data_IF_511673001906
#
_entry.id   IF_511673001906
#
_cell.length_a   1.000
_cell.length_b   1.000
_cell.length_c   1.000
_cell.angle_alpha   90.00
_cell.angle_beta   90.00
_cell.angle_gamma   90.00
#
_symmetry.space_group_name_H-M   'P 1'
#
loop_
_entity.id
_entity.type
_entity.pdbx_description
1 polymer ?
#
# COMPACT_ATOMS: atom_id res chain seq x y z
N UNK A 1 -8.24 -16.03 -11.90
CA UNK A 1 -9.42 -15.04 -11.07
C UNK A 1 -9.29 -14.48 -9.80
N UNK A 2 -9.54 -13.37 -9.53
CA UNK A 2 -8.93 -12.82 -8.27
C UNK A 2 -9.51 -13.37 -6.57
N UNK A 3 -10.27 -14.11 -6.93
CA UNK A 3 -10.16 -15.12 -5.83
C UNK A 3 -9.16 -16.16 -5.43
N UNK A 4 -8.64 -16.21 -6.99
CA UNK A 4 -7.31 -17.92 -6.84
C UNK A 4 -6.44 -16.96 -6.64
N UNK A 5 -6.02 -15.89 -7.25
CA UNK A 5 -4.76 -15.40 -6.72
C UNK A 5 -4.73 -14.37 -5.00
N UNK A 6 -5.84 -14.19 -4.68
CA UNK A 6 -5.77 -13.70 -3.23
C UNK A 6 -5.68 -15.36 -1.98
N UNK A 7 -6.10 -16.46 -2.79
CA UNK A 7 -5.85 -17.96 -2.19
C UNK A 7 -4.21 -17.82 -2.31
N UNK A 8 -3.37 -17.26 -3.10
CA UNK A 8 -1.98 -18.32 -3.37
C UNK A 8 -1.73 -16.75 -2.49
N UNK A 9 -1.86 -15.68 -2.20
CA UNK A 9 -0.93 -15.15 -1.57
C UNK A 9 -1.46 -14.79 0.08
N UNK A 10 -2.10 -15.71 0.13
CA UNK A 10 -2.86 -15.66 1.34
C UNK A 10 -1.86 -17.37 2.18
N UNK A 11 -1.57 -18.58 0.93
CA UNK A 11 -0.71 -19.64 1.05
C UNK A 11 0.42 -18.73 1.60
N UNK A 12 1.28 -18.13 0.98
CA UNK A 12 2.25 -17.73 1.31
C UNK A 12 2.39 -16.78 2.43
N UNK A 13 1.87 -16.17 2.80
CA UNK A 13 1.61 -15.39 4.09
C UNK A 13 1.15 -16.66 5.52
N UNK A 14 0.71 -17.22 4.98
CA UNK A 14 0.45 -18.61 6.04
C UNK A 14 1.85 -19.14 6.50
N UNK A 15 2.49 -19.40 5.42
CA UNK A 15 4.14 -19.98 5.76
C UNK A 15 5.44 -19.02 6.03
N UNK A 16 4.79 -17.91 6.70
CA UNK A 16 5.63 -16.21 6.85
C UNK A 16 6.12 -15.51 6.01
N UNK A 17 6.00 -15.87 4.52
CA UNK A 17 5.99 -14.92 3.54
C UNK A 17 5.34 -13.92 3.86
N UNK A 18 6.28 -12.65 3.68
CA UNK A 18 5.81 -11.25 3.36
C UNK A 18 5.03 -10.54 2.06
N UNK A 19 3.57 -10.73 1.63
CA UNK A 19 2.94 -10.54 0.34
C UNK A 19 3.38 -9.23 -0.11
N UNK A 20 4.06 -8.70 -0.69
CA UNK A 20 4.11 -6.64 -1.28
C UNK A 20 3.00 -7.14 -3.02
N UNK A 21 1.65 -6.67 -2.39
CA UNK A 21 0.61 -7.04 -3.24
C UNK A 21 0.62 -6.36 -4.33
N UNK A 22 0.81 -6.69 -5.29
CA UNK A 22 1.43 -5.81 -7.03
C UNK A 22 0.09 -5.71 -8.00
N UNK A 23 -0.96 -6.15 -7.65
CA UNK A 23 -2.28 -6.09 -7.96
C UNK A 23 -3.53 -5.24 -7.18
N UNK A 24 -2.95 -4.37 -6.68
CA UNK A 24 -3.45 -3.45 -5.80
C UNK A 24 -2.99 -1.93 -6.41
N UNK A 25 -4.08 -0.99 -6.45
CA UNK A 25 -2.95 0.45 -6.83
C UNK A 25 -2.74 1.65 -5.91
N UNK A 26 -3.35 0.98 -4.35
CA UNK A 26 -3.67 2.08 -2.65
C UNK A 26 -2.13 1.63 -2.53
N UNK A 27 -1.26 2.56 -1.60
CA UNK A 27 -0.06 2.12 -1.67
C UNK A 27 -0.63 1.83 0.01
N UNK A 28 -1.37 1.95 1.04
CA UNK A 28 -1.51 0.86 2.30
C UNK A 28 -2.67 -0.41 2.23
N UNK A 29 -2.91 -0.90 0.76
CA UNK A 29 -2.86 -2.33 0.10
C UNK A 29 -1.97 -2.94 0.29
N UNK A 30 -0.74 -2.50 -0.29
CA UNK A 30 0.45 -3.27 -0.95
C UNK A 30 1.71 -3.70 0.00
N UNK A 31 1.30 -3.88 1.36
CA UNK A 31 1.81 -4.48 1.93
C UNK A 31 3.43 -3.88 2.53
N UNK A 32 3.69 -2.14 1.56
CA UNK A 32 4.82 -1.63 2.10
C UNK A 32 4.28 -0.34 3.09
N UNK A 33 3.16 -0.41 4.16
CA UNK A 33 2.97 0.49 4.55
C UNK A 33 3.66 1.18 5.65
N UNK A 34 4.06 2.27 6.07
CA UNK A 34 5.14 2.46 6.58
C UNK A 34 4.17 3.38 8.33
N UNK A 35 4.10 2.10 9.22
CA UNK A 35 3.45 2.23 10.61
C UNK A 35 3.66 3.38 11.42
N UNK A 36 5.26 3.92 11.20
CA UNK A 36 5.38 4.86 11.98
C UNK A 36 5.33 6.48 11.67
N UNK A 37 4.42 6.20 10.34
CA UNK A 37 4.12 7.25 9.71
C UNK A 37 5.19 8.65 9.26
N UNK A 38 6.38 8.32 8.79
CA UNK A 38 7.57 9.01 8.54
C UNK A 38 7.20 9.10 7.11
N UNK A 39 6.44 8.13 6.01
CA UNK A 39 6.58 8.47 4.72
C UNK A 39 5.54 9.67 4.73
N UNK A 40 4.58 9.56 5.73
CA UNK A 40 3.27 10.74 5.82
C UNK A 40 3.70 11.89 5.98
N UNK A 41 4.53 12.12 7.11
CA UNK A 41 4.72 13.59 7.45
C UNK A 41 5.92 14.09 6.39
N UNK A 42 6.82 13.15 5.23
CA UNK A 42 7.72 13.72 4.30
C UNK A 42 6.87 13.87 3.67
N UNK A 43 5.99 13.29 3.29
CA UNK A 43 4.91 13.62 1.61
C UNK A 43 4.36 14.90 2.32
N UNK A 44 3.96 15.58 3.25
CA UNK A 44 3.34 16.80 4.05
C UNK A 44 4.01 17.71 3.81
N UNK A 45 5.29 17.76 3.77
CA UNK A 45 6.70 18.47 3.61
C UNK A 45 6.99 19.00 2.37
N UNK A 46 6.67 17.70 1.10
CA UNK A 46 7.09 18.06 0.36
C UNK A 46 6.29 17.99 -0.87
N UNK A 47 4.65 17.64 -0.58
CA UNK A 47 3.59 17.69 -1.48
C UNK A 47 2.44 18.33 -0.70
N UNK A 48 2.28 19.75 -0.37
CA UNK A 48 1.68 20.67 0.27
C UNK A 48 -0.15 21.10 -0.15
N UNK A 49 0.00 20.65 -1.89
CA UNK A 49 -1.27 20.50 -2.44
C UNK A 49 -1.71 19.40 -2.70
N UNK A 50 -0.76 18.26 -2.35
CA UNK A 50 -1.36 17.20 -2.72
C UNK A 50 -1.33 17.01 -4.47
N UNK A 51 -0.87 17.39 -4.98
CA UNK A 51 -0.92 17.30 -6.59
C UNK A 51 0.15 15.84 -6.95
N UNK A 52 1.00 15.29 -6.28
CA UNK A 52 1.92 14.24 -6.39
C UNK A 52 1.22 13.12 -6.73
N UNK A 53 0.71 12.80 -7.67
CA UNK A 53 0.10 11.27 -7.84
C UNK A 53 -1.18 11.32 -6.98
N UNK A 54 -2.19 11.80 -7.21
CA UNK A 54 -3.66 12.09 -6.10
C UNK A 54 -3.92 10.30 -6.57
N UNK A 55 -4.94 10.14 -5.51
CA UNK A 55 -5.36 8.91 -5.42
C UNK A 55 -4.80 7.63 -4.73
N UNK A 56 -3.50 8.14 -5.37
CA UNK A 56 -2.49 6.89 -4.50
C UNK A 56 -2.27 6.29 -2.90
N UNK A 57 -2.89 7.32 -2.19
CA UNK A 57 -3.25 6.92 -0.78
C UNK A 57 -4.45 7.54 -0.40
N UNK A 58 -5.12 6.75 0.16
CA UNK A 58 -6.37 6.98 1.13
C UNK A 58 -6.68 8.19 2.31
N UNK A 59 -5.28 7.94 2.81
CA UNK A 59 -5.36 9.35 4.00
C UNK A 59 -5.90 10.62 3.27
N UNK A 60 -5.20 10.97 1.99
CA UNK A 60 -5.50 12.52 1.37
C UNK A 60 -6.77 12.34 0.55
N UNK A 61 -7.69 12.93 1.15
CA UNK A 61 -9.06 13.12 0.51
C UNK A 61 -9.61 14.24 1.27
#
# INVERSE_FOLDING_TARGET
TEQRLNEIMKSFEADGCMINNPHIFKLEDGGRFDSDGRKMAFRKSVDPHGLLNPGKLRSIG
#
